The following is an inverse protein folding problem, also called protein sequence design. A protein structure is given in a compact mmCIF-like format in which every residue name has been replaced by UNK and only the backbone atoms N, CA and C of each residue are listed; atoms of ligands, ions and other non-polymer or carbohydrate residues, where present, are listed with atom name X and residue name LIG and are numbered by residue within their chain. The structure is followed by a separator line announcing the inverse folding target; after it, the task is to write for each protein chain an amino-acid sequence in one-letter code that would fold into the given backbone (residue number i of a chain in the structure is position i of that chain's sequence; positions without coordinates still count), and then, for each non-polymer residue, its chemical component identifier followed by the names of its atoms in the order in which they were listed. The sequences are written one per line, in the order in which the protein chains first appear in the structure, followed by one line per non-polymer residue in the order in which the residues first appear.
data_IF_438815777639
#
_entry.id   IF_438815777639
#
_cell.length_a   1.000
_cell.length_b   1.000
_cell.length_c   1.000
_cell.angle_alpha   90.00
_cell.angle_beta   90.00
_cell.angle_gamma   90.00
#
_symmetry.space_group_name_H-M   'P 1'
#
loop_
_entity.id
_entity.type
_entity.pdbx_description
1 polymer ?
#
# COMPACT_ATOMS: atom_id res chain seq x y z
N UNK A 1 9.70 -17.42 15.30
CA UNK A 1 10.02 -16.45 13.61
C UNK A 1 9.46 -17.20 12.76
N UNK A 2 8.37 -16.25 12.74
CA UNK A 2 7.37 -16.53 11.57
C UNK A 2 7.99 -16.45 9.87
N UNK A 3 7.88 -17.28 9.11
CA UNK A 3 8.94 -17.08 8.02
C UNK A 3 8.18 -16.73 7.32
N UNK A 4 8.71 -15.28 6.56
CA UNK A 4 8.83 -14.37 5.65
C UNK A 4 8.28 -14.94 4.01
N UNK A 5 6.99 -14.41 3.91
CA UNK A 5 6.34 -15.13 2.88
C UNK A 5 5.90 -14.17 1.21
N UNK A 6 7.01 -13.66 1.20
CA UNK A 6 6.66 -12.96 -0.07
C UNK A 6 7.82 -11.64 0.23
N UNK A 7 7.41 -10.87 -1.17
CA UNK A 7 7.61 -9.61 -0.34
C UNK A 7 6.47 -8.64 -0.99
N UNK A 8 5.97 -7.58 -0.36
CA UNK A 8 5.03 -6.61 -0.08
C UNK A 8 4.48 -5.45 -1.13
N UNK A 9 3.90 -5.88 -1.45
CA UNK A 9 3.21 -4.79 -2.32
C UNK A 9 3.02 -3.76 -2.30
N UNK A 10 3.85 -2.63 -2.72
CA UNK A 10 4.11 -1.13 -2.77
C UNK A 10 2.73 -0.22 -3.67
N UNK A 11 1.92 0.12 -3.37
CA UNK A 11 0.49 0.82 -3.91
C UNK A 11 1.49 3.19 -3.93
N UNK A 12 1.75 3.12 -5.47
CA UNK A 12 2.24 4.66 -4.49
C UNK A 12 1.03 5.61 -5.32
N UNK A 13 0.45 6.27 -4.91
CA UNK A 13 -0.02 7.48 -5.30
C UNK A 13 0.57 8.81 -5.59
N UNK A 14 0.30 8.99 -6.74
CA UNK A 14 1.03 10.22 -7.72
C UNK A 14 0.15 11.48 -8.00
N UNK A 15 0.82 12.51 -7.96
CA UNK A 15 0.39 13.84 -8.47
C UNK A 15 0.36 13.90 -9.80
N UNK A 16 -0.26 14.01 -10.49
CA UNK A 16 -0.24 14.13 -12.30
C UNK A 16 -0.47 15.63 -12.39
N UNK A 17 0.52 16.75 -13.77
CA UNK A 17 -0.20 17.81 -13.98
C UNK A 17 -0.58 17.82 -14.99
N UNK A 18 -2.05 18.11 -14.97
CA UNK A 18 -2.43 18.17 -16.31
C UNK A 18 -1.95 18.85 -17.68
N UNK A 19 -1.53 18.29 -18.71
CA UNK A 19 -1.04 19.18 -20.47
C UNK A 19 -2.10 20.70 -20.47
N UNK A 20 -2.96 20.01 -20.19
CA UNK A 20 -3.63 21.70 -20.69
C UNK A 20 -3.58 22.73 -19.52
N UNK A 21 -3.04 22.07 -18.16
CA UNK A 21 -2.88 23.22 -17.68
C UNK A 21 -2.74 24.72 -17.82
N UNK A 22 -3.47 25.44 -17.32
CA UNK A 22 -3.06 27.45 -18.01
C UNK A 22 -1.95 27.70 -17.15
N UNK A 23 -1.93 27.26 -15.97
CA UNK A 23 -0.35 27.91 -15.05
C UNK A 23 0.43 26.57 -14.92
N UNK A 24 0.94 25.74 -15.28
CA UNK A 24 1.94 24.67 -15.68
C UNK A 24 3.32 24.45 -14.28
N UNK A 25 3.66 25.97 -14.56
CA UNK A 25 4.63 26.00 -12.99
C UNK A 25 3.95 26.67 -12.22
N UNK A 26 2.98 27.14 -11.85
CA UNK A 26 2.55 27.33 -10.34
C UNK A 26 1.49 25.68 -9.84
N UNK A 27 1.11 24.57 -10.96
CA UNK A 27 0.89 23.48 -10.61
C UNK A 27 1.89 22.32 -10.58
N UNK A 28 2.98 22.82 -10.75
CA UNK A 28 4.44 22.24 -10.83
C UNK A 28 5.03 22.66 -8.93
N UNK A 29 5.32 23.71 -9.25
CA UNK A 29 5.22 24.53 -7.45
C UNK A 29 4.11 23.76 -6.50
N UNK A 30 3.12 23.70 -6.42
CA UNK A 30 2.07 22.75 -5.86
C UNK A 30 2.54 21.60 -5.56
N UNK A 31 2.57 21.01 -6.64
CA UNK A 31 3.12 19.49 -6.48
C UNK A 31 4.36 19.10 -5.86
N UNK A 32 5.29 19.82 -5.63
CA UNK A 32 6.46 19.85 -5.32
C UNK A 32 6.27 20.61 -3.99
N UNK A 33 5.63 20.73 -3.35
CA UNK A 33 4.96 21.73 -2.18
C UNK A 33 4.51 20.04 -1.32
N UNK A 34 3.76 20.11 -2.23
CA UNK A 34 3.17 18.53 -1.28
C UNK A 34 3.46 17.53 -1.15
N UNK A 35 4.48 17.06 -2.22
CA UNK A 35 4.85 16.20 -2.06
C UNK A 35 6.92 16.49 -1.42
N UNK A 36 7.28 17.28 -0.47
CA UNK A 36 8.36 17.14 -0.22
C UNK A 36 8.10 16.88 1.20
N UNK A 37 9.32 16.47 2.23
CA UNK A 37 9.42 15.87 2.71
C UNK A 37 9.09 16.16 3.91
N UNK A 38 9.04 17.15 4.63
CA UNK A 38 8.65 18.15 5.46
C UNK A 38 6.57 18.37 5.37
N UNK A 39 6.15 18.54 4.78
CA UNK A 39 4.53 18.62 4.04
C UNK A 39 3.97 16.89 3.74
N UNK A 40 5.17 15.60 3.89
CA UNK A 40 4.65 14.25 3.42
C UNK A 40 4.45 13.97 5.02
N UNK A 41 5.42 14.40 6.03
CA UNK A 41 5.50 14.23 7.23
C UNK A 41 4.36 14.24 8.17
N UNK A 42 3.87 15.57 7.51
CA UNK A 42 3.03 16.59 8.26
C UNK A 42 1.63 15.99 7.96
N UNK A 43 1.35 15.22 6.49
CA UNK A 43 0.18 14.45 6.13
C UNK A 43 0.09 13.12 6.73
N UNK A 44 1.24 12.46 6.89
CA UNK A 44 1.10 11.02 7.38
C UNK A 44 0.84 11.35 8.99
N UNK A 45 1.27 12.33 9.90
CA UNK A 45 0.69 12.09 11.26
C UNK A 45 -0.70 12.44 11.39
N UNK A 46 -1.42 12.96 10.16
CA UNK A 46 -2.47 13.72 10.42
C UNK A 46 -3.74 12.44 9.08
N UNK A 47 -2.80 11.87 8.62
CA UNK A 47 -3.74 10.69 8.14
C UNK A 47 -3.29 9.02 8.38
N UNK A 48 -3.96 8.98 9.25
CA UNK A 48 -2.35 7.37 10.12
C UNK A 48 -2.76 6.26 8.99
N UNK A 49 -1.80 5.39 9.11
CA UNK A 49 -2.40 4.67 7.98
C UNK A 49 -1.49 4.79 6.51
N UNK A 50 -1.43 5.66 6.38
CA UNK A 50 -0.42 5.87 5.04
C UNK A 50 1.48 6.21 5.21
N UNK A 51 2.19 5.75 4.33
CA UNK A 51 3.34 6.12 4.58
C UNK A 51 3.48 7.06 3.92
N UNK A 52 4.94 8.07 4.21
CA UNK A 52 5.56 9.12 3.58
C UNK A 52 5.83 8.78 1.96
N UNK A 53 5.77 9.30 1.26
CA UNK A 53 6.44 9.12 -0.33
C UNK A 53 8.03 9.46 -0.24
N UNK A 54 8.63 9.86 0.89
CA UNK A 54 9.80 9.88 0.75
C UNK A 54 10.96 9.42 1.73
N UNK A 55 11.91 9.16 0.85
CA UNK A 55 13.01 7.88 0.88
C UNK A 55 13.74 9.07 2.55
N UNK A 56 13.70 10.06 2.94
CA UNK A 56 14.38 10.36 3.75
C UNK A 56 12.75 9.97 5.22
N UNK A 57 11.95 10.13 5.22
CA UNK A 57 10.44 9.91 5.81
C UNK A 57 10.78 8.77 6.59
N UNK A 58 11.30 7.66 5.54
CA UNK A 58 10.80 6.32 5.34
C UNK A 58 12.11 5.38 6.32
N UNK A 59 13.42 6.32 6.20
CA UNK A 59 14.76 6.45 6.54
C UNK A 59 14.68 6.61 8.48
N UNK A 60 13.61 7.27 8.49
CA UNK A 60 13.83 7.94 9.85
C UNK A 60 12.17 8.05 10.67
N UNK A 61 11.22 6.61 10.41
CA UNK A 61 10.03 6.49 11.05
C UNK A 61 10.07 6.43 12.09
N UNK A 62 10.50 7.51 12.91
CA UNK A 62 10.38 8.09 14.57
C UNK A 62 9.72 9.44 13.75
N UNK A 63 10.04 10.09 12.68
CA UNK A 63 9.75 11.19 12.25
C UNK A 63 8.06 11.47 12.26
N UNK A 64 7.05 10.17 11.86
CA UNK A 64 5.81 10.54 11.40
C UNK A 64 5.18 8.96 12.88
N UNK A 65 5.94 8.24 13.03
CA UNK A 65 5.48 7.34 14.43
C UNK A 65 5.22 8.50 15.69
N UNK A 66 5.38 9.29 15.77
CA UNK A 66 6.00 10.03 17.18
C UNK A 66 5.23 10.39 18.00
N UNK A 67 3.73 10.80 16.98
CA UNK A 67 2.56 11.25 17.47
C UNK A 67 1.37 10.30 17.42
N UNK A 68 1.96 9.26 17.01
CA UNK A 68 0.85 8.30 17.52
C UNK A 68 0.54 7.70 18.94
N UNK A 69 -0.18 7.79 19.69
CA UNK A 69 -0.49 7.69 21.30
C UNK A 69 -1.21 6.07 21.32
N UNK A 70 -0.99 5.40 20.35
CA UNK A 70 -1.76 3.96 20.51
C UNK A 70 -0.81 3.17 20.23
N UNK A 71 0.18 2.19 21.27
CA UNK A 71 0.89 1.36 21.23
C UNK A 71 1.03 0.61 20.09
N UNK A 72 0.23 -0.20 19.81
CA UNK A 72 -0.46 -1.04 18.91
C UNK A 72 -0.34 -0.35 17.46
N UNK A 73 -0.84 0.42 17.22
CA UNK A 73 -0.73 1.61 15.42
C UNK A 73 0.54 1.46 15.76
N UNK A 74 1.19 2.47 16.61
CA UNK A 74 2.51 2.67 16.67
C UNK A 74 3.53 1.37 15.96
N UNK A 75 3.37 0.26 16.59
CA UNK A 75 3.94 -0.88 16.05
C UNK A 75 3.71 -1.29 15.04
N UNK A 76 2.82 -0.89 14.35
CA UNK A 76 2.24 -1.40 13.32
C UNK A 76 2.76 -0.51 12.22
N UNK A 77 2.75 0.93 12.38
CA UNK A 77 3.68 2.07 11.36
C UNK A 77 4.82 1.79 11.26
N UNK A 78 5.53 1.12 12.24
CA UNK A 78 7.35 0.83 13.09
C UNK A 78 7.24 -0.45 11.90
N UNK A 79 6.35 -1.34 11.71
CA UNK A 79 6.60 -2.75 11.23
C UNK A 79 6.31 -2.18 9.68
N UNK A 80 5.36 -1.67 8.83
CA UNK A 80 4.88 -1.26 7.72
C UNK A 80 6.28 -0.32 7.43
N UNK A 81 6.96 0.70 7.70
CA UNK A 81 8.16 1.27 8.07
C UNK A 81 9.17 -0.05 7.51
N UNK A 82 9.29 -0.64 8.29
CA UNK A 82 10.09 -1.53 7.99
C UNK A 82 10.01 -2.96 6.70
N UNK A 83 8.63 -2.96 6.45
CA UNK A 83 8.60 -3.50 5.55
C UNK A 83 8.41 -2.84 4.10
N UNK A 84 8.48 -1.55 4.19
CA UNK A 84 9.33 -0.59 2.78
C UNK A 84 10.47 -0.91 2.06
N UNK A 85 11.24 -1.12 2.96
CA UNK A 85 12.49 -1.48 2.67
C UNK A 85 12.71 -2.78 1.31
N UNK A 86 12.07 -3.90 1.63
CA UNK A 86 11.96 -4.82 0.45
C UNK A 86 10.65 -4.60 -0.15
N UNK A 87 9.79 -3.66 -0.20
CA UNK A 87 8.90 -3.22 -0.88
C UNK A 87 9.16 -3.44 -2.64
N UNK A 88 7.85 -3.53 -3.35
CA UNK A 88 7.96 -3.93 -4.54
C UNK A 88 6.82 -2.78 -5.36
N UNK A 89 6.95 -2.65 -6.08
CA UNK A 89 6.44 -1.59 -6.71
C UNK A 89 5.53 -2.30 -7.77
N UNK A 90 4.08 -2.25 -7.44
CA UNK A 90 3.17 -2.81 -8.90
C UNK A 90 2.51 -4.18 -8.14
N UNK A 91 1.34 -4.54 -8.78
CA UNK A 91 0.91 -5.79 -8.83
C UNK A 91 1.79 -6.47 -10.09
N UNK A 92 2.05 -7.92 -9.83
CA UNK A 92 2.64 -8.82 -10.64
C UNK A 92 1.20 -8.75 -12.17
N UNK A 93 2.13 -8.71 -13.48
CA UNK A 93 1.36 -7.97 -14.23
C UNK A 93 0.55 -9.30 -14.86
N UNK A 94 0.88 -10.45 -13.96
CA UNK A 94 -0.38 -11.91 -14.34
C UNK A 94 -1.26 -11.82 -13.28
N UNK A 95 -1.23 -10.96 -12.23
CA UNK A 95 -2.65 -10.80 -11.29
C UNK A 95 -3.78 -9.52 -12.17
N UNK A 96 -4.71 -10.45 -12.99
CA UNK A 96 -5.77 -9.48 -14.05
C UNK A 96 -6.71 -9.33 -12.48
N UNK A 97 -7.41 -7.94 -12.84
CA UNK A 97 -8.91 -7.83 -12.56
C UNK A 97 -9.59 -8.90 -12.38
N UNK A 98 -9.65 -9.75 -13.03
CA UNK A 98 -10.75 -10.92 -12.71
C UNK A 98 -10.45 -11.81 -11.33
N UNK A 99 -9.20 -11.59 -11.35
CA UNK A 99 -8.42 -12.62 -10.55
C UNK A 99 -8.57 -11.81 -9.30
N UNK A 100 -8.28 -10.64 -9.42
CA UNK A 100 -8.41 -9.94 -7.93
C UNK A 100 -10.18 -9.69 -6.94
N UNK A 101 -11.31 -9.73 -8.16
CA UNK A 101 -12.55 -9.43 -8.06
C UNK A 101 -12.52 -11.09 -7.46
N UNK A 102 -12.22 -12.08 -7.71
CA UNK A 102 -12.52 -13.50 -7.66
C UNK A 102 -12.30 -14.04 -6.01
N UNK A 103 -10.81 -13.39 -5.56
CA UNK A 103 -10.34 -13.75 -4.71
C UNK A 103 -10.82 -12.56 -3.57
N UNK A 104 -11.39 -11.62 -3.29
CA UNK A 104 -11.90 -10.79 -2.91
C UNK A 104 -13.21 -11.29 -2.60
N UNK A 105 -13.90 -11.82 -3.56
CA UNK A 105 -15.13 -12.62 -3.47
C UNK A 105 -15.17 -13.48 -2.15
N UNK A 106 -14.23 -14.52 -2.41
CA UNK A 106 -13.74 -15.48 -1.10
C UNK A 106 -13.25 -15.13 -0.10
N UNK A 107 -12.45 -14.21 -0.04
CA UNK A 107 -12.22 -13.89 1.47
C UNK A 107 -13.56 -13.11 2.02
N UNK A 108 -14.69 -12.85 1.22
CA UNK A 108 -15.95 -12.19 1.76
C UNK A 108 -16.17 -13.23 2.23
N UNK A 109 -16.79 -14.20 1.48
CA UNK A 109 -17.53 -15.41 1.82
C UNK A 109 -17.14 -15.96 3.17
N UNK A 110 -15.74 -16.19 3.38
CA UNK A 110 -15.15 -16.68 4.60
C UNK A 110 -15.59 -15.88 5.71
N UNK A 111 -15.20 -14.37 5.25
CA UNK A 111 -15.45 -13.29 6.56
C UNK A 111 -16.79 -13.62 7.32
N UNK A 112 -18.18 -13.57 5.90
CA UNK A 112 -19.54 -13.90 6.42
C UNK A 112 -19.81 -15.30 7.08
N UNK A 113 -18.58 -16.07 6.90
CA UNK A 113 -19.13 -17.71 7.72
C UNK A 113 -19.71 -18.46 6.36
N UNK A 114 -19.76 -18.43 5.17
CA UNK A 114 -20.24 -19.00 3.82
C UNK A 114 -19.62 -20.01 3.80
N UNK A 115 -18.57 -19.80 3.95
CA UNK A 115 -17.20 -21.24 3.74
C UNK A 115 -16.07 -21.23 5.07
N UNK A 116 -15.20 -21.90 4.64
CA UNK A 116 -14.31 -22.14 5.81
C UNK A 116 -13.33 -20.97 4.88
N UNK A 117 -12.27 -20.64 5.98
CA UNK A 117 -11.30 -19.93 5.16
C UNK A 117 -9.93 -20.58 4.74
N UNK A 118 -10.09 -21.60 4.92
CA UNK A 118 -8.91 -22.79 3.80
C UNK A 118 -9.58 -22.96 3.06
N UNK A 119 -10.38 -23.17 2.97
CA UNK A 119 -11.10 -23.61 1.51
C UNK A 119 -11.61 -22.17 0.37
N UNK A 120 -11.81 -21.03 0.84
CA UNK A 120 -11.77 -19.76 0.21
C UNK A 120 -10.25 -19.43 -0.59
N UNK A 121 -8.93 -19.97 0.82
CA UNK A 121 -7.88 -19.81 0.16
C UNK A 121 -7.33 -20.83 -0.98
N UNK A 122 -8.11 -21.87 -0.63
CA UNK A 122 -7.75 -22.97 -1.80
C UNK A 122 -7.98 -22.55 -3.23
N UNK A 123 -9.66 -22.39 -3.36
CA UNK A 123 -10.10 -22.21 -4.16
C UNK A 123 -9.73 -20.78 -5.14
N UNK A 124 -9.08 -19.68 -4.45
CA UNK A 124 -8.64 -18.46 -4.76
C UNK A 124 -7.32 -18.79 -5.40
N UNK A 125 -6.84 -19.42 -4.85
CA UNK A 125 -5.18 -19.98 -5.81
C UNK A 125 -5.18 -20.76 -6.30
N UNK A 126 -6.25 -21.70 -6.46
CA UNK A 126 -6.73 -22.56 -8.06
C UNK A 126 -7.27 -21.53 -9.20
N UNK A 127 -8.12 -21.10 -8.90
CA UNK A 127 -8.88 -19.89 -9.70
C UNK A 127 -8.21 -19.04 -10.24
N UNK A 128 -6.87 -18.89 -10.02
CA UNK A 128 -5.32 -17.47 -10.25
C UNK A 128 -4.38 -18.72 -11.14
N UNK A 129 -4.18 -19.80 -10.34
CA UNK A 129 -3.28 -20.94 -11.03
C UNK A 129 -4.05 -21.14 -12.45
N UNK A 130 -5.20 -21.52 -12.77
CA UNK A 130 -5.82 -21.71 -13.82
C UNK A 130 -6.25 -20.29 -15.03
N UNK A 131 -5.96 -19.10 -14.37
CA UNK A 131 -6.08 -18.13 -14.91
C UNK A 131 -4.69 -17.32 -15.73
N UNK A 132 -3.72 -17.75 -15.10
CA UNK A 132 -2.60 -16.83 -15.45
C UNK A 132 -2.27 -17.28 -16.80
N UNK A 133 -1.64 -16.02 -17.69
CA UNK A 133 -1.53 -16.47 -19.23
C UNK A 133 0.06 -16.62 -18.76
N UNK A 134 -0.34 -18.10 -19.84
CA UNK A 134 0.79 -18.41 -20.25
C UNK A 134 1.57 -18.14 -21.67
#
# INVERSE_FOLDING_TARGET
MTKRIGVPPLFVQGICISNDSKNPNLALAFAKYVTNNANQVEFVKLAQGFLPGTKEANENPESFTSVIDDPQMKKAAEALAEEMKDAQIGEPMAYTDAMKTYVGQQISSAMRGDIKAKDALDNAVKYCNDHIAK
#
